data_IF_328130528557
#
_entry.id   IF_328130528557
#
_cell.length_a   1.000
_cell.length_b   1.000
_cell.length_c   1.000
_cell.angle_alpha   90.00
_cell.angle_beta   90.00
_cell.angle_gamma   90.00
#
_symmetry.space_group_name_H-M   'P 1'
#
loop_
_entity.id
_entity.type
_entity.pdbx_description
1 polymer ?
#
# COMPACT_ATOMS: atom_id res chain seq x y z
N UNK A 1 -42.11 18.38 -19.96
CA UNK A 1 -42.90 19.21 -19.24
C UNK A 1 -44.29 18.82 -19.05
N UNK A 2 -44.77 19.28 -17.95
CA UNK A 2 -44.43 20.24 -16.65
C UNK A 2 -44.79 19.57 -15.25
N UNK A 3 -43.90 20.09 -14.42
CA UNK A 3 -43.76 21.43 -13.23
C UNK A 3 -44.68 20.49 -11.79
N UNK A 4 -44.30 20.66 -11.27
CA UNK A 4 -44.35 21.77 -10.17
C UNK A 4 -44.99 20.86 -8.74
N UNK A 5 -44.35 20.96 -7.43
CA UNK A 5 -44.50 22.48 -6.73
C UNK A 5 -43.72 21.37 -5.40
N UNK A 6 -42.74 22.49 -4.57
CA UNK A 6 -43.21 22.43 -3.36
C UNK A 6 -44.43 23.10 -2.72
N UNK A 7 -45.01 23.31 -1.36
CA UNK A 7 -44.01 23.89 -0.17
C UNK A 7 -44.89 23.55 1.30
N UNK A 8 -44.11 23.69 2.50
CA UNK A 8 -44.33 23.93 3.79
C UNK A 8 -43.34 23.11 5.04
N UNK A 9 -42.97 24.09 5.64
CA UNK A 9 -43.26 25.07 6.43
C UNK A 9 -43.35 25.17 7.46
N UNK A 10 -42.85 25.22 8.88
CA UNK A 10 -43.55 26.02 10.36
C UNK A 10 -43.91 25.34 11.32
N UNK A 11 -43.13 25.41 12.28
CA UNK A 11 -43.66 24.90 13.63
C UNK A 11 -42.78 24.96 14.71
N UNK A 12 -42.44 26.00 15.23
CA UNK A 12 -42.23 26.60 16.40
C UNK A 12 -43.15 25.99 17.51
N UNK A 13 -42.84 25.70 19.11
CA UNK A 13 -43.68 25.69 20.04
C UNK A 13 -42.99 26.42 21.18
N UNK A 14 -43.13 27.40 21.69
CA UNK A 14 -42.60 28.78 22.94
C UNK A 14 -43.16 27.72 24.20
N UNK A 15 -43.03 27.52 25.44
CA UNK A 15 -43.32 27.54 26.90
C UNK A 15 -42.54 26.47 27.49
N UNK A 16 -42.94 26.56 28.86
CA UNK A 16 -42.91 27.45 29.57
C UNK A 16 -42.50 27.16 30.97
N UNK A 17 -42.44 28.08 31.65
CA UNK A 17 -41.42 27.90 33.00
C UNK A 17 -42.59 27.17 33.89
N UNK A 18 -42.20 26.25 34.88
CA UNK A 18 -42.39 26.09 36.14
C UNK A 18 -41.41 26.00 37.37
N UNK A 19 -41.87 26.25 38.79
CA UNK A 19 -41.25 26.30 39.88
C UNK A 19 -41.84 24.94 40.55
N UNK A 20 -40.29 24.13 40.82
CA UNK A 20 -40.64 23.73 42.64
C UNK A 20 -39.59 23.08 43.02
N UNK A 21 -39.67 23.96 44.24
CA UNK A 21 -38.70 23.91 45.33
C UNK A 21 -38.41 22.52 45.52
N UNK A 22 -37.13 21.94 46.36
CA UNK A 22 -37.07 21.19 47.43
C UNK A 22 -36.25 20.47 47.54
N UNK A 23 -35.12 20.41 48.55
CA UNK A 23 -34.18 20.06 49.51
C UNK A 23 -33.27 19.18 49.06
N UNK A 24 -32.02 19.49 49.29
CA UNK A 24 -30.56 18.73 49.72
C UNK A 24 -30.51 17.52 49.47
N UNK A 25 -29.45 18.08 48.28
CA UNK A 25 -27.85 16.94 48.65
C UNK A 25 -26.64 18.20 48.17
N UNK A 26 -25.46 17.09 48.40
CA UNK A 26 -24.13 18.15 48.44
C UNK A 26 -23.97 18.44 47.58
N UNK A 27 -23.11 19.25 47.11
CA UNK A 27 -22.63 19.83 45.57
C UNK A 27 -21.72 19.23 44.85
N UNK A 28 -22.67 18.37 44.32
CA UNK A 28 -21.48 18.35 42.64
C UNK A 28 -21.00 19.13 42.34
N UNK A 29 -19.82 19.96 42.12
CA UNK A 29 -19.51 20.31 40.85
C UNK A 29 -17.97 21.19 41.56
N UNK A 30 -17.04 20.67 41.62
CA UNK A 30 -15.66 21.26 40.61
C UNK A 30 -14.72 20.15 39.97
N UNK A 31 -15.34 20.11 39.29
CA UNK A 31 -14.87 19.82 37.66
C UNK A 31 -14.47 21.17 37.17
N UNK A 32 -13.42 21.20 37.84
CA UNK A 32 -12.49 22.47 36.98
C UNK A 32 -11.54 21.96 36.15
N UNK A 33 -11.74 21.66 34.64
CA UNK A 33 -10.86 21.72 34.16
C UNK A 33 -9.26 22.30 34.14
N UNK A 34 -8.34 22.06 34.91
CA UNK A 34 -6.68 22.58 35.12
C UNK A 34 -6.40 22.43 33.96
N UNK A 35 -6.29 23.28 33.02
CA UNK A 35 -5.21 23.50 32.56
C UNK A 35 -4.28 23.83 32.87
N UNK A 36 -2.74 22.72 33.70
CA UNK A 36 -1.96 22.47 33.78
C UNK A 36 -1.52 21.42 35.27
N UNK A 37 -0.80 21.06 34.71
CA UNK A 37 -1.04 19.55 35.41
C UNK A 37 -0.46 19.76 37.50
N UNK A 38 -1.97 20.19 37.96
CA UNK A 38 -1.74 19.89 39.27
C UNK A 38 -2.41 18.74 39.58
N UNK A 39 -2.09 17.39 40.03
CA UNK A 39 -2.97 16.60 41.15
C UNK A 39 -3.24 17.12 42.50
N UNK A 40 -4.27 17.19 42.85
CA UNK A 40 -4.44 17.15 44.00
C UNK A 40 -4.66 16.01 44.77
N UNK A 41 -3.85 15.58 45.90
CA UNK A 41 -4.96 14.36 46.62
C UNK A 41 -4.77 15.15 48.04
N UNK A 42 -6.86 15.06 48.30
CA UNK A 42 -6.82 15.16 49.48
C UNK A 42 -6.42 13.73 50.45
N UNK A 43 -5.41 14.21 51.23
CA UNK A 43 -5.51 12.99 52.90
C UNK A 43 -6.60 13.24 54.15
N UNK A 44 -7.61 12.82 54.08
CA UNK A 44 -8.43 13.05 55.30
C UNK A 44 -7.24 12.57 56.68
N UNK A 45 -6.98 13.56 57.42
CA UNK A 45 -6.89 13.09 58.91
C UNK A 45 -8.03 13.77 60.04
N UNK A 46 -8.44 13.17 60.68
CA UNK A 46 -9.19 13.71 61.34
C UNK A 46 -9.44 15.67 62.34
N UNK A 47 -10.52 15.73 62.18
CA UNK A 47 -11.21 16.99 62.57
C UNK A 47 -10.81 18.21 62.40
N UNK A 48 -9.46 18.50 61.83
CA UNK A 48 -9.09 19.87 61.04
C UNK A 48 -8.71 19.58 59.62
N UNK A 49 -9.18 20.48 58.62
CA UNK A 49 -9.10 20.11 57.12
C UNK A 49 -8.08 21.25 56.49
N UNK A 50 -6.99 20.68 57.14
CA UNK A 50 -5.50 21.16 56.46
C UNK A 50 -5.06 21.09 54.73
N UNK A 51 -5.29 21.62 54.29
CA UNK A 51 -5.25 21.77 52.76
C UNK A 51 -3.74 21.94 52.82
N UNK A 52 -2.97 20.67 52.40
CA UNK A 52 -1.69 20.96 52.03
C UNK A 52 -1.42 20.39 50.92
N UNK A 53 -1.12 21.58 49.64
CA UNK A 53 -0.99 21.71 48.87
C UNK A 53 0.70 21.63 48.51
N UNK A 54 1.15 20.52 48.11
CA UNK A 54 2.16 19.76 47.96
C UNK A 54 2.42 19.73 46.28
N UNK A 55 3.07 21.54 45.94
CA UNK A 55 3.44 21.36 44.47
C UNK A 55 4.58 20.25 44.25
N UNK A 56 4.31 19.00 43.45
CA UNK A 56 5.24 18.25 43.42
C UNK A 56 5.42 18.70 41.69
N UNK A 57 7.04 18.77 41.76
CA UNK A 57 7.23 19.27 40.48
C UNK A 57 6.58 18.26 39.33
N UNK A 58 5.98 18.51 38.59
CA UNK A 58 5.74 18.06 37.79
C UNK A 58 7.14 18.02 36.59
N UNK A 59 7.79 17.06 36.71
CA UNK A 59 8.79 16.78 35.32
C UNK A 59 8.44 16.81 34.68
N UNK A 60 8.00 18.07 33.46
CA UNK A 60 8.25 17.90 32.14
C UNK A 60 8.54 16.73 31.59
N UNK A 61 7.64 15.82 31.34
CA UNK A 61 8.58 14.55 30.42
C UNK A 61 8.63 15.55 28.89
N UNK A 62 9.97 16.24 28.55
CA UNK A 62 9.93 17.06 27.33
C UNK A 62 9.91 15.68 26.40
N UNK A 63 8.50 16.25 25.41
CA UNK A 63 8.10 14.99 24.16
C UNK A 63 9.20 14.86 23.80
N UNK A 64 9.68 13.40 23.37
CA UNK A 64 10.56 13.01 22.71
C UNK A 64 10.51 14.17 21.22
N UNK A 65 11.88 14.75 20.84
CA UNK A 65 12.12 15.62 19.56
C UNK A 65 11.93 14.78 18.56
N UNK A 66 10.87 14.63 17.54
CA UNK A 66 10.58 14.07 16.88
C UNK A 66 11.35 14.61 15.63
N UNK A 67 11.60 15.88 15.64
CA UNK A 67 12.41 16.29 14.70
C UNK A 67 13.97 15.29 14.61
N UNK A 68 14.76 14.89 15.04
CA UNK A 68 15.79 14.30 15.60
C UNK A 68 15.73 12.58 14.61
N UNK A 69 14.97 11.57 14.73
CA UNK A 69 14.59 10.52 13.78
C UNK A 69 14.12 10.97 12.61
N UNK A 70 13.28 12.19 12.26
CA UNK A 70 12.86 12.43 10.69
C UNK A 70 14.15 12.65 10.07
N UNK A 71 15.03 13.57 10.66
CA UNK A 71 16.13 13.89 9.87
C UNK A 71 17.28 13.01 10.00
N UNK A 72 17.57 12.34 10.87
CA UNK A 72 18.25 10.91 10.48
C UNK A 72 17.80 10.33 9.52
N UNK A 73 16.70 9.74 9.36
CA UNK A 73 15.59 8.72 8.17
C UNK A 73 16.15 9.53 6.80
N UNK A 74 15.75 10.85 7.00
CA UNK A 74 15.86 11.77 5.80
C UNK A 74 17.71 11.63 5.22
N UNK A 75 18.29 12.16 5.86
CA UNK A 75 19.98 11.83 5.87
C UNK A 75 20.26 10.38 4.91
N UNK A 76 19.68 9.60 5.77
CA UNK A 76 20.36 7.95 5.47
C UNK A 76 19.40 7.85 4.36
N UNK A 77 18.31 7.99 3.63
CA UNK A 77 17.73 8.48 2.56
C UNK A 77 18.59 8.96 1.51
N UNK A 78 18.99 10.31 1.51
CA UNK A 78 19.78 11.22 0.70
C UNK A 78 21.09 10.22 0.34
N UNK A 79 21.79 10.20 1.58
CA UNK A 79 22.75 9.59 1.68
C UNK A 79 22.94 7.80 0.90
N UNK A 80 21.64 7.04 0.98
CA UNK A 80 21.70 5.70 -0.15
C UNK A 80 21.68 6.31 -1.60
N UNK A 81 20.27 7.07 -1.61
CA UNK A 81 20.05 7.05 -3.25
C UNK A 81 21.67 8.26 -3.68
N UNK A 82 22.48 8.72 -3.38
CA UNK A 82 23.37 9.26 -3.95
C UNK A 82 24.42 8.29 -3.99
N UNK A 83 24.46 7.09 -3.27
CA UNK A 83 25.42 6.14 -3.25
C UNK A 83 24.85 5.12 -4.74
N UNK A 84 23.91 5.12 -4.24
CA UNK A 84 23.03 3.99 -5.66
C UNK A 84 23.24 4.66 -6.82
N UNK A 85 22.88 5.59 -6.86
CA UNK A 85 22.67 6.71 -8.36
C UNK A 85 24.15 6.99 -9.13
N UNK A 86 25.31 7.00 -7.92
CA UNK A 86 26.45 7.77 -8.42
C UNK A 86 26.03 8.92 -8.24
N UNK A 87 25.40 10.16 -7.56
CA UNK A 87 24.86 10.92 -7.73
C UNK A 87 26.03 12.58 -7.52
N UNK A 88 26.50 13.33 -8.18
CA UNK A 88 27.27 14.18 -8.06
C UNK A 88 26.95 15.12 -6.60
N UNK A 89 27.28 15.91 -6.13
CA UNK A 89 27.21 16.82 -5.06
C UNK A 89 26.53 17.86 -5.57
N UNK A 90 26.41 17.80 -7.06
CA UNK A 90 25.42 19.03 -7.88
C UNK A 90 23.61 18.94 -7.61
N UNK A 91 23.77 17.60 -7.89
CA UNK A 91 22.44 16.68 -7.92
C UNK A 91 21.49 16.69 -6.65
N UNK A 92 20.39 17.11 -7.06
CA UNK A 92 19.72 17.77 -5.88
C UNK A 92 18.88 17.06 -5.81
N UNK A 93 17.78 16.45 -4.21
CA UNK A 93 17.44 15.32 -3.68
C UNK A 93 16.19 15.09 -4.53
N UNK A 94 15.29 15.99 -5.20
CA UNK A 94 14.48 15.89 -5.97
C UNK A 94 14.81 15.02 -7.14
N UNK A 95 15.83 15.21 -7.93
CA UNK A 95 16.07 15.04 -8.95
C UNK A 95 16.48 13.18 -8.80
N UNK A 96 17.41 12.95 -7.63
CA UNK A 96 17.62 11.30 -6.92
C UNK A 96 16.09 10.89 -7.27
N UNK A 97 15.03 11.16 -6.48
CA UNK A 97 13.87 10.78 -5.94
C UNK A 97 13.44 10.34 -7.46
N UNK A 98 13.29 10.98 -8.39
CA UNK A 98 12.69 10.78 -9.96
C UNK A 98 13.63 9.56 -10.61
N UNK A 99 14.89 9.60 -10.32
CA UNK A 99 15.45 8.63 -10.83
C UNK A 99 15.56 7.59 -10.13
N UNK A 100 15.06 7.40 -8.86
CA UNK A 100 14.73 6.45 -8.10
C UNK A 100 13.29 5.55 -8.68
N UNK A 101 12.58 6.21 -8.85
CA UNK A 101 11.32 6.17 -9.39
C UNK A 101 11.18 5.26 -10.68
N UNK A 102 11.99 6.18 -11.72
CA UNK A 102 12.58 5.69 -13.26
C UNK A 102 13.33 3.90 -12.83
N UNK A 103 13.66 3.81 -11.93
CA UNK A 103 14.47 2.33 -11.49
C UNK A 103 13.65 1.55 -10.54
N UNK A 104 12.43 1.63 -10.82
CA UNK A 104 11.34 0.64 -9.32
C UNK A 104 11.63 0.66 -8.19
N UNK A 105 12.70 1.44 -7.50
CA UNK A 105 12.55 1.58 -6.26
C UNK A 105 11.87 2.08 -5.42
N UNK A 106 11.12 2.50 -5.85
CA UNK A 106 10.37 3.21 -5.19
C UNK A 106 8.98 3.87 -5.66
N UNK A 107 7.54 3.52 -5.10
CA UNK A 107 6.37 4.14 -5.89
C UNK A 107 6.60 5.96 -6.13
N UNK A 108 5.77 6.32 -6.86
CA UNK A 108 5.26 7.44 -7.12
C UNK A 108 4.75 8.25 -6.31
N UNK A 109 3.74 7.47 -5.45
CA UNK A 109 3.05 7.93 -4.01
C UNK A 109 4.21 8.32 -3.28
N UNK A 110 5.23 7.25 -2.98
CA UNK A 110 6.44 7.57 -2.32
C UNK A 110 7.32 8.56 -2.74
N UNK A 111 7.97 8.79 -4.09
CA UNK A 111 8.58 9.68 -4.52
C UNK A 111 7.52 11.26 -4.19
N UNK A 112 6.33 11.74 -4.21
CA UNK A 112 5.27 12.33 -3.74
C UNK A 112 5.58 13.00 -2.48
N UNK A 113 5.57 11.84 -1.01
CA UNK A 113 6.20 11.41 0.29
C UNK A 113 7.28 12.27 0.49
N UNK A 114 8.61 12.03 -0.13
CA UNK A 114 9.84 12.03 0.20
C UNK A 114 10.16 13.60 -0.63
N UNK A 115 9.35 14.20 -1.70
CA UNK A 115 9.44 16.09 -2.30
C UNK A 115 8.92 16.29 -0.65
N UNK A 116 7.77 16.38 -0.55
CA UNK A 116 7.37 16.99 0.31
C UNK A 116 8.10 17.26 2.10
N UNK A 117 8.84 15.63 2.37
CA UNK A 117 9.74 15.46 3.30
C UNK A 117 11.10 16.64 2.96
N UNK A 118 10.94 16.98 1.88
CA UNK A 118 12.25 17.80 1.78
C UNK A 118 11.92 18.90 2.02
N UNK A 119 10.73 19.52 2.10
CA UNK A 119 10.13 20.93 2.52
C UNK A 119 10.67 20.81 3.74
N UNK A 120 9.38 19.52 4.30
CA UNK A 120 9.90 19.78 5.91
C UNK A 120 11.24 19.87 6.29
N UNK A 121 11.93 19.13 5.76
CA UNK A 121 13.34 19.26 6.56
C UNK A 121 14.20 20.48 5.87
N UNK A 122 13.46 21.19 5.03
CA UNK A 122 14.45 22.48 4.80
C UNK A 122 13.80 23.54 6.21
N UNK A 123 12.36 23.46 6.44
CA UNK A 123 11.82 24.16 7.34
C UNK A 123 12.74 23.84 9.07
N UNK A 124 12.64 22.93 8.83
CA UNK A 124 13.26 22.39 10.83
C UNK A 124 14.81 22.91 10.38
N UNK A 125 15.49 22.39 9.39
CA UNK A 125 17.04 22.42 9.26
C UNK A 125 17.40 24.49 9.12
N UNK A 126 16.15 25.07 8.64
CA UNK A 126 16.87 26.29 8.14
C UNK A 126 15.90 27.06 8.71
N UNK A 127 14.66 27.16 9.53
CA UNK A 127 14.00 27.83 10.04
C UNK A 127 14.82 28.39 11.18
N UNK A 128 14.07 29.49 11.84
CA UNK A 128 14.22 30.23 12.97
C UNK A 128 14.10 29.05 14.09
N UNK A 129 14.97 28.94 15.40
CA UNK A 129 15.02 28.24 16.47
C UNK A 129 14.50 29.47 17.22
N UNK A 130 13.41 28.37 18.16
CA UNK A 130 13.02 28.98 19.70
C UNK A 130 14.13 28.86 20.74
N UNK A 131 14.25 30.62 21.83
CA UNK A 131 14.67 30.95 22.70
C UNK A 131 15.56 29.54 23.08
N UNK A 132 14.88 28.49 23.65
CA UNK A 132 15.05 27.37 24.04
C UNK A 132 15.70 26.51 22.72
N UNK A 133 16.22 26.50 21.54
CA UNK A 133 16.91 25.95 20.33
C UNK A 133 15.99 25.10 20.00
N UNK A 134 14.84 25.11 20.52
CA UNK A 134 13.62 24.08 19.22
C UNK A 134 13.58 24.76 17.91
N UNK A 135 13.71 23.69 17.00
CA UNK A 135 12.76 24.04 15.43
C UNK A 135 11.42 24.50 15.49
N UNK A 136 11.55 25.69 14.93
CA UNK A 136 9.81 26.09 14.66
C UNK A 136 8.75 25.04 13.81
N UNK A 137 9.14 24.18 13.28
CA UNK A 137 8.22 22.87 12.82
C UNK A 137 9.21 21.35 13.28
N UNK A 138 8.07 20.85 14.26
CA UNK A 138 8.03 19.49 14.67
C UNK A 138 7.25 18.38 13.67
N UNK A 139 7.76 17.59 13.07
CA UNK A 139 7.14 16.16 12.37
C UNK A 139 5.94 16.05 13.16
N UNK A 140 4.86 15.61 12.69
CA UNK A 140 3.70 14.36 13.77
C UNK A 140 4.53 13.04 13.54
N UNK A 141 4.01 12.57 14.51
CA UNK A 141 4.34 10.84 14.44
C UNK A 141 4.30 10.30 13.77
N UNK A 142 3.00 10.15 12.99
CA UNK A 142 2.85 9.02 11.23
C UNK A 142 3.96 10.06 10.52
N UNK A 143 4.19 11.20 10.20
CA UNK A 143 5.52 11.71 9.11
C UNK A 143 6.67 11.00 9.36
N UNK A 144 7.05 11.14 10.72
CA UNK A 144 8.35 10.19 11.44
C UNK A 144 8.07 8.72 10.68
N UNK A 145 7.18 7.90 11.04
CA UNK A 145 6.73 6.59 10.86
C UNK A 145 6.91 6.22 9.07
N UNK A 146 6.39 7.01 8.58
CA UNK A 146 6.30 6.72 6.75
C UNK A 146 7.57 7.21 6.54
N UNK A 147 8.46 8.14 6.54
CA UNK A 147 9.93 8.55 6.06
C UNK A 147 11.42 7.24 6.94
N UNK A 148 10.47 6.72 8.18
CA UNK A 148 11.19 5.69 8.25
C UNK A 148 10.89 4.12 7.54
N UNK A 149 9.78 3.98 7.60
CA UNK A 149 9.33 3.26 6.66
C UNK A 149 9.85 3.25 5.37
N UNK A 150 9.75 4.39 4.60
CA UNK A 150 10.15 4.48 2.82
C UNK A 150 11.95 4.38 3.01
N UNK A 151 12.80 4.56 4.50
CA UNK A 151 13.35 4.43 4.21
C UNK A 151 14.54 2.92 4.07
N UNK A 152 13.60 2.11 4.94
CA UNK A 152 13.38 0.91 5.41
C UNK A 152 13.29 -0.16 4.18
N UNK A 153 12.15 0.49 2.82
CA UNK A 153 11.85 0.19 1.97
C UNK A 153 13.34 0.50 0.68
N UNK A 154 13.73 1.09 0.68
CA UNK A 154 14.81 1.70 -0.29
C UNK A 154 15.92 1.30 0.38
N UNK A 155 16.51 0.35 1.76
CA UNK A 155 17.46 -0.23 1.96
C UNK A 155 17.12 -2.11 1.65
N UNK A 156 15.85 -2.52 2.02
CA UNK A 156 15.65 -3.96 1.63
C UNK A 156 14.38 -3.81 1.06
N UNK A 157 14.45 -3.45 -0.55
CA UNK A 157 12.97 -3.59 -1.18
C UNK A 157 12.57 -4.95 -1.50
N UNK A 158 11.09 -5.01 -0.91
CA UNK A 158 10.56 -6.33 -0.70
C UNK A 158 10.75 -7.32 -2.36
N UNK A 159 10.91 -8.30 -2.70
CA UNK A 159 11.01 -9.20 -3.93
C UNK A 159 9.59 -9.24 -3.78
N UNK A 160 8.69 -10.04 -5.08
CA UNK A 160 7.55 -9.83 -5.60
C UNK A 160 7.52 -11.90 -4.76
N UNK A 161 8.27 -12.62 -4.93
CA UNK A 161 8.35 -14.04 -4.50
C UNK A 161 8.64 -13.83 -2.89
N UNK A 162 9.28 -12.89 -2.41
CA UNK A 162 9.45 -12.86 -0.93
C UNK A 162 7.63 -12.35 -0.47
N UNK A 163 6.67 -11.81 -0.83
CA UNK A 163 5.59 -10.98 -0.83
C UNK A 163 4.61 -12.34 -0.52
N UNK A 164 4.85 -12.93 -2.22
CA UNK A 164 3.86 -13.79 -2.33
C UNK A 164 4.33 -15.37 -2.44
N UNK A 165 4.95 -15.84 -1.85
CA UNK A 165 5.76 -17.01 -1.24
C UNK A 165 5.82 -17.85 -2.47
N UNK A 166 6.08 -18.62 -2.21
CA UNK A 166 6.70 -19.76 -2.98
C UNK A 166 4.98 -20.65 -3.16
N UNK A 167 4.76 -20.70 -4.09
CA UNK A 167 3.48 -21.45 -5.00
C UNK A 167 3.79 -22.55 -5.86
N UNK A 168 3.03 -24.34 -6.04
CA UNK A 168 2.79 -24.76 -6.68
C UNK A 168 2.71 -24.69 -8.25
N UNK A 169 3.46 -24.38 -9.28
CA UNK A 169 2.62 -23.60 -10.41
C UNK A 169 2.39 -25.35 -11.13
N UNK A 170 0.92 -25.12 -11.56
CA UNK A 170 0.33 -26.08 -12.40
C UNK A 170 0.93 -25.47 -13.88
N UNK A 171 1.02 -26.38 -14.68
CA UNK A 171 1.31 -26.33 -16.13
C UNK A 171 0.52 -27.41 -17.02
N UNK A 172 0.56 -27.43 -17.88
CA UNK A 172 -0.01 -28.15 -19.13
C UNK A 172 0.79 -27.90 -20.28
N UNK A 173 0.77 -29.30 -20.52
CA UNK A 173 1.36 -29.52 -22.71
C UNK A 173 0.31 -29.13 -23.49
N UNK A 174 1.63 -28.76 -24.92
CA UNK A 174 0.32 -28.25 -26.17
C UNK A 174 -0.76 -29.85 -26.44
N UNK A 175 0.06 -30.71 -25.56
CA UNK A 175 -0.65 -32.08 -26.51
C UNK A 175 -1.94 -32.46 -25.31
N UNK A 176 -1.76 -31.73 -24.20
CA UNK A 176 -2.93 -32.07 -23.33
C UNK A 176 -4.16 -32.06 -23.85
N UNK A 177 -5.12 -32.40 -23.30
CA UNK A 177 -6.74 -32.72 -24.03
C UNK A 177 -6.92 -31.38 -22.47
N UNK A 178 -8.16 -30.11 -23.29
CA UNK A 178 -8.21 -29.05 -22.71
C UNK A 178 -9.16 -29.12 -21.48
N UNK A 179 -9.36 -30.46 -21.27
CA UNK A 179 -10.63 -30.81 -20.07
C UNK A 179 -9.32 -31.28 -19.31
N UNK A 180 -8.58 -31.26 -19.70
CA UNK A 180 -7.82 -31.33 -18.07
C UNK A 180 -7.15 -29.88 -17.51
N UNK A 181 -6.97 -29.00 -18.63
CA UNK A 181 -7.05 -27.64 -18.11
C UNK A 181 -7.90 -27.09 -17.34
N UNK A 182 -9.54 -27.43 -17.86
CA UNK A 182 -10.50 -26.86 -17.55
C UNK A 182 -10.69 -27.30 -16.02
N UNK A 183 -10.65 -29.24 -15.55
CA UNK A 183 -10.46 -29.58 -14.59
C UNK A 183 -9.61 -28.66 -13.64
N UNK A 184 -8.51 -28.66 -13.70
CA UNK A 184 -7.96 -27.40 -12.72
C UNK A 184 -8.29 -26.55 -12.35
N UNK A 185 -8.93 -25.26 -13.70
CA UNK A 185 -9.20 -24.32 -13.63
C UNK A 185 -10.61 -24.47 -12.33
N UNK A 186 -11.29 -25.69 -12.51
CA UNK A 186 -12.85 -25.59 -11.95
C UNK A 186 -12.55 -25.88 -10.50
N UNK A 187 -11.33 -26.92 -10.17
CA UNK A 187 -10.82 -27.29 -8.65
C UNK A 187 -10.01 -26.68 -8.05
N UNK A 188 -9.77 -25.05 -8.95
CA UNK A 188 -8.68 -24.12 -8.01
C UNK A 188 -9.40 -22.54 -8.41
N UNK A 189 -8.38 -21.39 -7.51
CA UNK A 189 -8.57 -20.35 -8.37
C UNK A 189 -7.76 -19.84 -9.63
N UNK A 190 -7.28 -20.83 -10.07
CA UNK A 190 -6.40 -20.33 -10.76
C UNK A 190 -6.62 -20.04 -12.09
N UNK A 191 -6.93 -19.08 -13.08
CA UNK A 191 -7.00 -18.31 -14.15
C UNK A 191 -6.10 -18.45 -15.33
N UNK A 192 -4.85 -18.73 -15.29
CA UNK A 192 -3.90 -18.70 -15.71
C UNK A 192 -3.22 -20.18 -16.12
N UNK A 193 -2.87 -20.58 -17.24
CA UNK A 193 -1.87 -21.88 -17.08
C UNK A 193 -0.91 -21.81 -17.82
N UNK A 194 0.66 -21.76 -17.13
CA UNK A 194 1.78 -21.63 -18.01
C UNK A 194 1.99 -23.17 -19.27
N UNK A 195 1.50 -22.97 -20.43
CA UNK A 195 1.88 -24.24 -21.32
C UNK A 195 3.37 -24.60 -21.61
N UNK A 196 3.79 -25.75 -21.23
CA UNK A 196 5.04 -26.05 -20.91
C UNK A 196 5.21 -27.12 -21.87
N UNK A 197 5.84 -27.19 -23.45
CA UNK A 197 6.61 -28.37 -24.17
C UNK A 197 8.29 -28.59 -24.05
N UNK A 198 9.00 -29.92 -23.61
CA UNK A 198 10.07 -30.22 -22.93
C UNK A 198 10.99 -29.42 -22.74
N UNK A 199 10.73 -28.75 -21.43
CA UNK A 199 10.73 -27.55 -20.30
C UNK A 199 10.58 -26.09 -20.73
N UNK A 200 10.22 -26.16 -22.14
CA UNK A 200 10.29 -24.68 -22.01
C UNK A 200 8.64 -23.99 -22.52
N UNK A 201 8.78 -22.82 -22.15
CA UNK A 201 6.81 -22.12 -21.75
C UNK A 201 6.64 -21.60 -23.34
N UNK A 202 5.64 -22.42 -23.93
CA UNK A 202 5.22 -22.08 -24.90
C UNK A 202 4.36 -20.97 -25.20
N UNK A 203 3.15 -20.99 -24.35
CA UNK A 203 2.63 -19.87 -23.86
C UNK A 203 1.80 -19.80 -22.52
N UNK A 204 0.96 -18.82 -22.57
CA UNK A 204 -0.40 -19.07 -21.80
C UNK A 204 -1.18 -19.32 -21.67
N UNK A 205 -1.94 -20.44 -21.32
CA UNK A 205 -3.36 -20.53 -21.28
C UNK A 205 -4.46 -19.67 -20.38
N UNK A 206 -5.52 -18.84 -20.81
CA UNK A 206 -6.18 -17.78 -19.76
C UNK A 206 -7.47 -18.62 -19.63
N UNK A 207 -8.62 -18.20 -18.75
CA UNK A 207 -9.90 -18.36 -19.12
C UNK A 207 -10.18 -17.79 -20.09
N UNK A 208 -9.80 -16.31 -20.64
CA UNK A 208 -10.18 -15.45 -22.06
C UNK A 208 -10.22 -16.30 -23.13
N UNK A 209 -8.36 -16.98 -22.78
CA UNK A 209 -8.71 -18.05 -24.71
C UNK A 209 -9.78 -18.83 -24.61
N UNK A 210 -10.16 -19.49 -23.05
CA UNK A 210 -11.14 -20.92 -23.22
C UNK A 210 -12.68 -20.62 -23.60
N UNK A 211 -12.99 -19.06 -23.14
CA UNK A 211 -14.16 -18.40 -22.99
C UNK A 211 -14.46 -18.16 -25.22
N UNK A 212 -13.46 -17.90 -25.61
CA UNK A 212 -13.68 -17.45 -26.80
C UNK A 212 -13.33 -18.74 -27.35
N UNK A 213 -12.92 -19.87 -27.61
CA UNK A 213 -12.68 -20.76 -28.19
C UNK A 213 -14.22 -21.46 -27.97
N UNK A 214 -14.76 -21.76 -26.56
CA UNK A 214 -15.85 -22.41 -26.58
C UNK A 214 -17.45 -21.18 -27.21
N UNK A 215 -17.03 -20.08 -26.82
CA UNK A 215 -18.29 -19.44 -27.73
C UNK A 215 -18.58 -19.73 -29.40
N UNK A 216 -16.67 -19.95 -29.73
CA UNK A 216 -17.03 -19.83 -31.28
C UNK A 216 -17.38 -21.67 -31.65
N UNK A 217 -16.58 -22.68 -30.70
CA UNK A 217 -16.89 -24.14 -30.81
C UNK A 217 -18.58 -23.83 -30.84
N UNK A 218 -18.99 -23.55 -29.96
CA UNK A 218 -20.83 -23.74 -29.51
C UNK A 218 -20.81 -23.33 -30.71
N UNK A 219 -20.70 -22.37 -31.54
CA UNK A 219 -21.61 -21.31 -32.56
C UNK A 219 -21.63 -22.24 -33.75
N UNK A 220 -20.57 -23.69 -33.82
CA UNK A 220 -20.26 -24.51 -35.22
C UNK A 220 -21.43 -25.30 -35.04
N UNK A 221 -21.66 -26.06 -33.85
CA UNK A 221 -22.54 -27.05 -33.94
C UNK A 221 -23.34 -27.35 -32.54
N UNK A 222 -23.33 -26.27 -31.81
CA UNK A 222 -24.10 -26.76 -30.36
C UNK A 222 -23.74 -27.81 -29.53
N UNK A 223 -22.13 -28.03 -29.90
CA UNK A 223 -21.38 -28.63 -28.91
C UNK A 223 -20.21 -28.49 -28.71
N UNK A 224 -19.71 -28.92 -27.43
CA UNK A 224 -17.89 -28.59 -27.38
C UNK A 224 -17.36 -29.66 -27.58
N UNK A 225 -16.60 -29.86 -28.34
CA UNK A 225 -15.54 -31.00 -29.26
C UNK A 225 -14.11 -30.86 -28.35
N UNK A 226 -13.40 -31.89 -28.37
CA UNK A 226 -12.41 -31.90 -27.74
C UNK A 226 -11.42 -31.91 -28.24
N UNK A 227 -10.50 -30.88 -27.87
CA UNK A 227 -9.10 -30.16 -28.34
C UNK A 227 -8.59 -29.98 -27.96
N UNK A 228 -6.82 -29.91 -28.32
CA UNK A 228 -5.72 -30.22 -27.61
C UNK A 228 -5.69 -28.65 -27.18
N UNK A 229 -4.37 -28.66 -26.07
CA UNK A 229 -4.46 -27.11 -25.48
C UNK A 229 -3.84 -26.13 -26.63
N UNK A 230 -3.17 -26.70 -27.71
CA UNK A 230 -2.58 -26.13 -28.83
C UNK A 230 -3.42 -25.53 -29.43
N UNK A 231 -4.56 -26.46 -30.00
CA UNK A 231 -5.54 -25.83 -30.72
C UNK A 231 -6.47 -24.80 -30.41
N UNK A 232 -6.47 -25.15 -28.64
CA UNK A 232 -7.73 -23.77 -28.03
C UNK A 232 -6.30 -22.46 -27.93
N UNK A 233 -5.31 -22.36 -28.15
CA UNK A 233 -4.69 -21.25 -28.07
C UNK A 233 -4.59 -20.34 -29.65
N UNK A 234 -5.05 -20.97 -30.53
CA UNK A 234 -5.72 -20.06 -31.38
C UNK A 234 -6.60 -18.76 -31.95
N UNK A 235 -7.59 -18.83 -30.47
CA UNK A 235 -8.58 -18.09 -30.06
C UNK A 235 -7.84 -16.99 -29.00
N UNK A 236 -6.39 -17.31 -28.75
CA UNK A 236 -5.74 -16.37 -27.69
C UNK A 236 -5.64 -15.05 -28.23
N UNK A 237 -5.82 -13.64 -27.51
CA UNK A 237 -5.45 -12.45 -27.98
C UNK A 237 -4.13 -11.57 -27.96
N UNK A 238 -3.64 -10.66 -28.35
CA UNK A 238 -2.50 -10.10 -27.78
C UNK A 238 -2.15 -9.88 -26.31
N UNK A 239 -2.94 -9.91 -25.43
CA UNK A 239 -2.72 -9.90 -23.90
C UNK A 239 -2.52 -10.88 -23.39
N UNK A 240 -2.87 -12.25 -24.20
CA UNK A 240 -3.02 -13.58 -23.62
C UNK A 240 -1.54 -13.82 -23.56
N UNK A 241 -0.54 -13.32 -22.79
CA UNK A 241 1.00 -13.45 -23.05
C UNK A 241 1.15 -13.77 -21.82
N UNK A 242 2.76 -13.97 -21.31
CA UNK A 242 3.19 -14.15 -19.91
C UNK A 242 4.63 -13.53 -20.25
N UNK A 243 5.07 -12.48 -19.23
CA UNK A 243 5.98 -12.06 -19.35
C UNK A 243 7.05 -12.71 -17.83
N UNK A 244 8.48 -12.77 -18.34
CA UNK A 244 9.53 -13.73 -17.23
C UNK A 244 9.97 -12.91 -16.40
N UNK A 245 9.65 -13.21 -15.32
CA UNK A 245 10.74 -12.24 -13.99
C UNK A 245 11.95 -13.38 -13.51
N UNK A 246 12.82 -12.93 -13.35
CA UNK A 246 14.13 -13.51 -12.02
C UNK A 246 13.40 -13.96 -10.72
N UNK A 247 14.00 -14.62 -10.29
CA UNK A 247 13.62 -15.45 -8.94
C UNK A 247 13.46 -14.19 -8.22
N UNK A 248 14.59 -12.66 -8.29
CA UNK A 248 14.90 -11.95 -6.75
C UNK A 248 14.27 -10.05 -7.91
N UNK A 249 13.06 -10.57 -8.30
CA UNK A 249 12.20 -9.66 -8.97
C UNK A 249 11.55 -8.85 -7.71
N UNK A 250 11.66 -7.26 -8.12
CA UNK A 250 11.38 -6.79 -6.84
C UNK A 250 9.68 -6.19 -7.33
N UNK A 251 9.06 -6.41 -5.85
CA UNK A 251 7.59 -6.46 -6.48
C UNK A 251 7.29 -5.27 -7.13
N UNK A 252 7.84 -4.06 -6.85
CA UNK A 252 7.66 -2.51 -7.74
C UNK A 252 7.26 -3.28 -9.23
N UNK A 253 9.05 -3.66 -9.62
CA UNK A 253 9.02 -4.48 -10.98
C UNK A 253 8.34 -5.28 -11.28
N UNK A 254 7.50 -5.76 -10.73
CA UNK A 254 6.85 -7.13 -11.07
C UNK A 254 5.13 -6.78 -11.11
N UNK A 255 4.82 -4.83 -10.76
CA UNK A 255 3.61 -4.42 -10.80
C UNK A 255 3.80 -3.81 -11.91
N UNK A 256 4.63 -3.08 -12.46
CA UNK A 256 4.89 -2.62 -13.22
C UNK A 256 5.10 -3.53 -14.32
N UNK A 257 5.81 -4.80 -14.81
CA UNK A 257 5.76 -5.57 -15.72
C UNK A 257 4.10 -5.85 -15.99
N UNK A 258 3.05 -5.95 -15.52
CA UNK A 258 2.04 -6.37 -15.45
C UNK A 258 0.85 -5.40 -15.54
N UNK A 259 1.47 -4.09 -15.56
CA UNK A 259 0.30 -2.68 -15.51
C UNK A 259 0.75 -1.50 -16.05
N UNK A 260 1.70 -1.84 -16.52
CA UNK A 260 2.30 -0.86 -17.95
C UNK A 260 2.32 -1.49 -19.63
N UNK A 261 1.38 -1.02 -20.14
CA UNK A 261 1.22 -1.23 -21.50
C UNK A 261 2.89 -1.34 -22.24
N UNK A 262 2.90 -2.25 -23.17
CA UNK A 262 3.94 -2.50 -24.13
C UNK A 262 4.09 -1.52 -25.48
N UNK A 263 5.26 -1.56 -26.18
CA UNK A 263 4.85 -0.42 -27.44
C UNK A 263 4.23 -0.51 -28.13
N UNK A 264 3.45 -2.19 -28.16
CA UNK A 264 2.25 -2.25 -29.13
C UNK A 264 0.97 -1.80 -28.14
N UNK A 265 0.80 -1.73 -27.24
CA UNK A 265 -0.18 -0.81 -26.45
C UNK A 265 -1.17 -2.59 -25.75
N UNK A 266 -0.03 -3.45 -25.64
CA UNK A 266 -0.59 -4.90 -25.21
C UNK A 266 -0.38 -4.89 -23.65
N UNK A 267 -1.16 -5.40 -22.74
CA UNK A 267 -0.61 -5.78 -21.94
C UNK A 267 -0.81 -7.00 -20.91
N UNK A 268 0.73 -8.09 -20.33
CA UNK A 268 0.62 -9.13 -20.25
C UNK A 268 -0.69 -9.84 -19.13
N UNK A 269 -1.08 -10.84 -19.32
CA UNK A 269 -2.43 -11.50 -18.32
C UNK A 269 -1.50 -12.02 -16.99
N UNK A 270 -0.31 -12.61 -17.47
CA UNK A 270 0.52 -12.65 -16.08
C UNK A 270 2.42 -12.51 -16.32
N UNK A 271 3.02 -12.57 -15.13
CA UNK A 271 4.39 -12.60 -15.01
C UNK A 271 4.14 -14.26 -14.92
N UNK A 272 5.60 -14.77 -15.15
CA UNK A 272 6.22 -15.98 -14.60
C UNK A 272 7.35 -15.89 -14.29
N UNK A 273 7.32 -16.39 -12.75
CA UNK A 273 8.94 -15.98 -12.25
C UNK A 273 9.70 -17.56 -12.69
N UNK A 274 10.91 -17.41 -13.16
CA UNK A 274 11.61 -18.72 -13.22
C UNK A 274 13.17 -18.17 -12.39
N UNK A 275 14.17 -19.06 -12.09
CA UNK A 275 15.19 -19.06 -11.69
C UNK A 275 16.04 -17.32 -12.28
N UNK A 276 15.87 -17.32 -13.60
CA UNK A 276 16.52 -16.74 -14.11
C UNK A 276 15.62 -15.65 -15.15
N UNK A 277 14.38 -15.77 -15.05
CA UNK A 277 13.33 -14.55 -15.83
C UNK A 277 13.22 -15.13 -17.43
N UNK A 278 13.50 -17.03 -17.52
CA UNK A 278 13.96 -17.21 -18.93
C UNK A 278 12.64 -18.53 -19.04
N UNK A 279 12.57 -18.11 -20.30
CA UNK A 279 11.47 -19.06 -21.01
C UNK A 279 11.29 -20.73 -20.68
N UNK A 280 12.46 -21.10 -20.69
CA UNK A 280 13.62 -22.46 -20.81
C UNK A 280 13.82 -23.06 -19.19
N UNK A 281 13.29 -22.40 -18.43
CA UNK A 281 13.32 -23.10 -16.81
C UNK A 281 12.53 -23.20 -16.26
N UNK A 282 12.17 -23.92 -15.25
CA UNK A 282 10.64 -24.39 -14.33
C UNK A 282 10.58 -22.96 -13.77
N UNK A 283 9.20 -22.69 -13.53
CA UNK A 283 7.99 -22.14 -13.24
C UNK A 283 8.53 -21.93 -11.76
N UNK A 284 8.16 -20.89 -10.76
CA UNK A 284 8.54 -20.82 -9.25
C UNK A 284 7.01 -20.16 -9.10
N UNK A 285 6.56 -19.35 -9.82
CA UNK A 285 5.41 -18.63 -9.42
C UNK A 285 4.77 -18.12 -10.82
N UNK A 286 3.81 -18.01 -10.82
CA UNK A 286 2.75 -17.23 -11.44
C UNK A 286 2.09 -16.40 -11.06
N UNK A 287 2.01 -15.03 -11.25
CA UNK A 287 1.46 -13.62 -10.98
C UNK A 287 0.73 -13.29 -11.92
N UNK A 288 -0.44 -13.19 -11.45
CA UNK A 288 -1.80 -12.89 -11.97
C UNK A 288 -2.56 -11.46 -11.84
N UNK A 289 -3.77 -11.07 -11.93
CA UNK A 289 -4.49 -9.53 -11.63
C UNK A 289 -4.94 -9.77 -10.04
N UNK A 290 -4.84 -10.75 -9.25
CA UNK A 290 -5.38 -10.87 -8.09
C UNK A 290 -3.79 -10.87 -6.86
N UNK A 291 -2.89 -11.01 -7.35
CA UNK A 291 -1.42 -10.92 -6.79
C UNK A 291 -1.09 -9.46 -6.95
N UNK A 292 -1.68 -8.91 -7.60
CA UNK A 292 -0.98 -6.83 -7.97
C UNK A 292 -1.68 -6.48 -6.78
N UNK A 293 -2.22 -6.54 -5.82
CA UNK A 293 -3.21 -6.07 -4.58
C UNK A 293 -2.26 -6.34 -3.92
N UNK A 294 -2.24 -7.17 -3.77
CA UNK A 294 -0.95 -7.91 -2.15
C UNK A 294 0.21 -7.28 -2.64
N UNK A 295 0.85 -7.05 -3.91
CA UNK A 295 2.01 -6.78 -3.83
C UNK A 295 2.26 -5.28 -4.00
N UNK A 296 1.07 -4.36 -4.40
CA UNK A 296 1.05 -2.80 -4.13
C UNK A 296 1.22 -2.80 -2.96
N UNK A 297 -0.08 -3.29 -2.14
CA UNK A 297 -0.21 -3.05 -0.26
C UNK A 297 1.68 -3.42 0.41
N UNK A 298 2.59 -4.02 -0.32
CA UNK A 298 3.39 -4.74 0.25
C UNK A 298 4.82 -3.45 -0.01
N UNK A 299 4.75 -2.72 -1.08
CA UNK A 299 5.35 -1.95 -1.70
C UNK A 299 4.93 -0.64 -0.87
N UNK A 300 3.47 -0.20 -0.49
CA UNK A 300 3.10 0.62 0.08
C UNK A 300 3.16 1.12 1.72
N UNK A 301 3.37 -0.59 2.33
CA UNK A 301 3.55 -0.45 3.51
C UNK A 301 4.88 -0.67 4.07
#
# INVERSE_FOLDING_TARGET
NPRATAPGAVGGVRGGIDKLSGAGGPPEDLVGVAQQGVQLRACELGHDTHLLITLGRVTEQTAPNRAIPFLAAFNDIEAFLRDLLSAKKSDNFRWMVDQAVRRHLISEDHAGDLKEFAELRNAISHGRYTEDMRPIAEPLPETVADIERIRDILRDPPTALGVLGHHEVRTVAPADDIREALRVIRSTTISQLPIYDNGKCTGILTTNTIARWVAADLDDNDHLDARSVAEVLDWADDNDRAVFLSRNVLAQEAIDALTTPRKDGSMPRAAIITEHGRKDQRPIRVIGGSDIAVLMEAVDS
#
